data_IF_626252424571
#
_entry.id   IF_626252424571
#
_cell.length_a   1.000
_cell.length_b   1.000
_cell.length_c   1.000
_cell.angle_alpha   90.00
_cell.angle_beta   90.00
_cell.angle_gamma   90.00
#
_symmetry.space_group_name_H-M   'P 1'
#
loop_
_entity.id
_entity.type
_entity.pdbx_description
1 polymer ?
#
# COMPACT_ATOMS: atom_id res chain seq x y z
N UNK A 1 -0.96 16.57 -4.23
CA UNK A 1 -1.74 15.11 -3.94
C UNK A 1 -1.81 14.57 -2.72
N UNK A 2 -2.27 15.15 -1.87
CA UNK A 2 -2.44 15.15 -0.15
C UNK A 2 -3.43 15.40 0.25
N UNK A 3 -5.15 14.90 -0.28
CA UNK A 3 -6.43 15.29 0.22
C UNK A 3 -6.61 13.78 0.39
N UNK A 4 -6.14 12.61 -0.44
CA UNK A 4 -6.76 11.62 0.15
C UNK A 4 -5.87 10.80 0.79
N UNK A 5 -4.70 11.37 1.04
CA UNK A 5 -3.77 10.79 2.39
C UNK A 5 -4.16 11.19 3.51
N UNK A 6 -4.40 12.59 3.66
CA UNK A 6 -5.30 13.17 4.93
C UNK A 6 -6.64 12.68 5.08
N UNK A 7 -7.61 12.08 4.41
CA UNK A 7 -8.83 11.43 4.71
C UNK A 7 -8.52 9.77 4.77
N UNK A 8 -7.28 9.48 4.65
CA UNK A 8 -7.37 8.04 5.03
C UNK A 8 -7.21 6.89 4.21
N UNK A 9 -8.12 7.22 2.73
CA UNK A 9 -7.75 6.48 1.68
C UNK A 9 -6.62 6.00 1.12
N UNK A 10 -5.82 6.70 0.92
CA UNK A 10 -4.47 6.09 0.76
C UNK A 10 -3.59 6.21 2.07
N UNK A 11 -2.57 5.30 1.89
CA UNK A 11 -1.25 5.04 2.87
C UNK A 11 0.05 5.47 1.80
N UNK A 12 0.95 5.73 2.01
CA UNK A 12 2.22 5.83 1.38
C UNK A 12 3.31 4.48 1.98
N UNK A 13 3.04 3.84 0.46
CA UNK A 13 4.32 2.56 0.48
C UNK A 13 5.59 3.06 1.10
N UNK A 14 6.50 2.42 1.86
CA UNK A 14 7.18 2.41 2.12
C UNK A 14 8.82 2.27 0.84
N UNK A 15 8.23 1.82 -0.21
CA UNK A 15 8.62 1.51 -1.37
C UNK A 15 9.09 3.05 -1.89
N UNK A 16 10.31 3.18 -2.60
CA UNK A 16 10.40 4.37 -3.07
C UNK A 16 11.95 4.21 -3.97
N UNK A 17 11.49 3.98 -5.14
CA UNK A 17 12.47 3.61 -6.38
C UNK A 17 12.74 4.80 -7.49
N UNK A 18 14.12 6.04 -6.90
CA UNK A 18 14.22 6.81 -7.83
C UNK A 18 13.25 7.83 -6.93
N UNK A 19 12.53 8.59 -7.63
CA UNK A 19 11.99 10.58 -6.97
C UNK A 19 10.40 9.57 -7.26
N UNK A 20 9.95 8.29 -7.68
CA UNK A 20 9.02 8.02 -7.83
C UNK A 20 8.46 7.17 -6.05
N UNK A 21 7.12 7.80 -5.72
CA UNK A 21 6.74 7.45 -4.09
C UNK A 21 5.56 6.55 -4.48
N UNK A 22 5.11 5.18 -4.29
CA UNK A 22 4.48 4.88 -4.28
C UNK A 22 3.45 4.86 -3.50
N UNK A 23 1.81 4.98 -3.44
CA UNK A 23 0.69 4.95 -2.46
C UNK A 23 -0.02 3.47 -3.31
N UNK A 24 -0.59 3.04 -1.78
CA UNK A 24 -1.84 1.78 -1.45
C UNK A 24 -2.99 2.58 -1.13
N UNK A 25 -3.75 1.87 -2.08
CA UNK A 25 -5.60 2.49 -1.01
C UNK A 25 -5.70 1.12 -0.02
N UNK A 26 -6.16 2.12 0.86
CA UNK A 26 -6.63 1.79 2.35
C UNK A 26 -7.75 1.21 2.67
N UNK A 27 -7.92 0.09 1.89
CA UNK A 27 -9.46 -0.35 1.81
C UNK A 27 -9.52 -1.61 0.58
N UNK A 28 -7.92 -1.73 0.11
CA UNK A 28 -8.06 -2.73 -0.62
C UNK A 28 -7.75 -4.24 0.02
N UNK A 29 -8.74 -4.54 0.65
CA UNK A 29 -8.68 -6.06 1.43
C UNK A 29 -7.36 -7.04 0.57
N UNK A 30 -5.98 -7.79 1.28
CA UNK A 30 -5.00 -7.55 0.54
C UNK A 30 -5.33 -8.66 -0.37
N UNK A 31 -5.69 -8.77 -1.55
CA UNK A 31 -5.78 -9.79 -2.57
C UNK A 31 -4.39 -10.70 -2.60
N UNK A 32 -4.42 -11.57 -1.58
CA UNK A 32 -3.41 -12.48 -1.75
C UNK A 32 -2.22 -11.87 -0.95
N UNK A 33 -1.34 -12.57 -0.23
CA UNK A 33 -1.07 -14.19 -0.80
C UNK A 33 -0.60 -14.65 0.69
N UNK A 34 -1.90 -15.91 0.91
CA UNK A 34 -1.38 -16.58 2.18
C UNK A 34 -0.40 -17.40 1.48
N UNK A 35 0.99 -17.27 1.44
CA UNK A 35 2.09 -18.09 1.16
C UNK A 35 2.19 -19.29 2.92
N UNK A 36 0.81 -20.04 2.75
CA UNK A 36 1.43 -21.39 3.64
C UNK A 36 2.49 -22.34 3.64
N UNK A 37 3.32 -21.92 3.94
CA UNK A 37 4.92 -22.75 4.06
C UNK A 37 4.43 -23.71 4.75
N UNK A 38 3.59 -25.01 5.05
CA UNK A 38 3.70 -26.13 5.81
C UNK A 38 5.23 -26.59 5.79
N UNK A 39 6.41 -26.25 6.23
CA UNK A 39 7.25 -27.93 6.34
C UNK A 39 7.68 -27.73 7.91
#
# INVERSE_FOLDING_TARGET
>A
MLLLEKEGVVQRSPLRRGMATYWLLKGEKQAGQNCSSTT
#
